data_IF_779051620539
#
_entry.id   IF_779051620539
#
_cell.length_a   1.000
_cell.length_b   1.000
_cell.length_c   1.000
_cell.angle_alpha   90.00
_cell.angle_beta   90.00
_cell.angle_gamma   90.00
#
_symmetry.space_group_name_H-M   'P 1'
#
loop_
_entity.id
_entity.type
_entity.pdbx_description
1 polymer ?
#
# COMPACT_ATOMS: atom_id res chain seq x y z
N UNK A 1 1.81 -11.80 -7.05
CA UNK A 1 2.05 -10.21 -7.03
C UNK A 1 0.91 -9.17 -7.99
N UNK A 2 0.07 -8.05 -7.23
CA UNK A 2 -0.83 -7.39 -7.17
C UNK A 2 -0.80 -6.71 -8.82
N UNK A 3 0.32 -6.13 -8.52
CA UNK A 3 0.83 -4.50 -9.77
C UNK A 3 1.19 -5.64 -10.71
N UNK A 4 1.87 -6.77 -11.11
CA UNK A 4 1.89 -7.32 -12.34
C UNK A 4 0.28 -8.04 -12.83
N UNK A 5 -0.76 -8.15 -12.09
CA UNK A 5 -2.11 -8.28 -12.65
C UNK A 5 -3.30 -7.24 -12.80
N UNK A 6 -2.23 -5.88 -12.72
CA UNK A 6 -3.47 -4.60 -12.62
C UNK A 6 -3.97 -4.29 -11.95
N UNK A 7 -4.10 -4.83 -10.63
CA UNK A 7 -4.72 -4.93 -9.40
C UNK A 7 -4.06 -3.76 -8.88
N UNK A 8 -4.81 -2.89 -8.13
CA UNK A 8 -3.79 -1.80 -7.04
C UNK A 8 -2.76 -2.44 -5.75
N UNK A 9 -1.82 -1.58 -5.88
CA UNK A 9 -1.29 -2.02 -4.90
C UNK A 9 -1.13 -2.38 -3.57
N UNK A 10 -1.49 -3.68 -2.67
CA UNK A 10 -1.60 -3.55 -0.87
C UNK A 10 -0.61 -2.49 -0.14
N UNK A 11 -1.12 -2.64 1.20
CA UNK A 11 -0.13 -1.57 1.60
C UNK A 11 1.08 -2.53 2.30
N UNK A 12 2.05 -1.48 2.74
CA UNK A 12 3.54 -2.60 2.56
C UNK A 12 3.66 -3.32 3.88
N UNK A 13 2.38 -2.64 5.08
CA UNK A 13 2.68 -3.67 6.42
C UNK A 13 1.78 -5.03 6.20
N UNK A 14 0.64 -4.61 5.10
CA UNK A 14 -0.09 -6.05 4.79
C UNK A 14 1.22 -7.00 3.74
N UNK A 15 2.12 -6.43 3.44
CA UNK A 15 3.17 -7.96 3.23
C UNK A 15 4.43 -8.08 4.30
N UNK A 16 4.86 -7.13 4.58
CA UNK A 16 6.14 -7.49 5.66
C UNK A 16 5.42 -7.86 7.48
N UNK A 17 4.07 -6.85 7.29
CA UNK A 17 3.67 -7.22 8.99
C UNK A 17 4.31 -6.32 9.78
N UNK A 18 3.86 -6.61 11.23
CA UNK A 18 4.75 -6.30 12.26
C UNK A 18 5.81 -7.14 13.22
N UNK A 19 7.05 -6.92 13.12
CA UNK A 19 8.17 -7.26 14.12
C UNK A 19 7.23 -7.38 15.51
N UNK A 20 7.87 -9.18 15.58
CA UNK A 20 7.06 -8.94 17.40
C UNK A 20 8.03 -8.38 18.02
N UNK A 21 7.96 -7.68 19.07
CA UNK A 21 9.02 -7.03 19.76
C UNK A 21 8.56 -7.08 21.43
N UNK A 22 9.13 -7.47 22.44
CA UNK A 22 8.92 -7.54 23.59
C UNK A 22 8.00 -6.47 23.94
N UNK A 23 7.83 -5.33 23.33
CA UNK A 23 6.95 -4.49 23.72
C UNK A 23 6.06 -4.84 23.40
N UNK A 24 5.75 -5.06 21.95
CA UNK A 24 4.49 -5.56 21.13
C UNK A 24 3.76 -6.89 22.18
N UNK A 25 4.86 -7.75 22.68
CA UNK A 25 4.01 -8.50 23.29
C UNK A 25 3.51 -8.26 24.89
N UNK A 26 3.83 -7.10 25.19
CA UNK A 26 3.46 -6.15 26.71
C UNK A 26 2.33 -6.29 26.39
N UNK A 27 1.91 -5.79 25.18
CA UNK A 27 0.60 -4.14 24.21
C UNK A 27 -0.08 -5.95 24.64
N UNK A 28 -0.08 -6.82 23.72
CA UNK A 28 -1.05 -8.08 23.51
C UNK A 28 -1.39 -8.65 24.98
N UNK A 29 -0.91 -8.55 25.85
CA UNK A 29 -0.73 -8.97 27.26
C UNK A 29 -1.47 -8.62 27.99
N UNK A 30 -1.74 -6.78 28.00
CA UNK A 30 -2.46 -6.12 27.99
C UNK A 30 -3.96 -5.86 27.52
N UNK A 31 -3.97 -6.54 26.60
CA UNK A 31 -5.26 -6.44 25.79
C UNK A 31 -5.65 -5.33 25.01
N UNK A 32 -4.58 -4.39 24.30
CA UNK A 32 -4.72 -3.03 24.22
C UNK A 32 -4.65 -3.67 22.80
N UNK A 33 -4.00 -4.74 22.00
CA UNK A 33 -4.08 -4.84 20.47
C UNK A 33 -5.01 -6.16 20.15
N UNK A 34 -6.09 -6.14 21.32
CA UNK A 34 -7.64 -7.01 20.52
C UNK A 34 -8.37 -6.22 19.45
N UNK A 35 -8.41 -7.21 18.29
CA UNK A 35 -9.44 -6.23 16.81
C UNK A 35 -10.68 -6.06 17.47
N UNK A 36 -11.46 -5.15 17.36
CA UNK A 36 -12.77 -5.19 17.23
C UNK A 36 -13.58 -5.06 16.15
N UNK A 37 -14.40 -5.57 15.90
CA UNK A 37 -15.45 -5.27 14.92
C UNK A 37 -15.24 -3.76 14.67
N UNK A 38 -15.52 -3.27 13.42
CA UNK A 38 -15.60 -1.58 13.01
C UNK A 38 -16.89 -1.17 13.47
N UNK A 39 -17.26 -0.58 14.23
CA UNK A 39 -18.70 0.56 14.29
C UNK A 39 -19.57 1.08 13.36
N UNK A 40 -20.51 1.29 13.97
CA UNK A 40 -21.23 1.53 13.31
C UNK A 40 -21.91 3.06 13.01
N UNK A 41 -21.58 3.58 14.36
CA UNK A 41 -22.01 4.81 14.52
C UNK A 41 -20.87 5.67 15.35
N UNK A 42 -20.52 6.87 15.33
CA UNK A 42 -19.83 7.54 15.74
C UNK A 42 -20.21 8.51 17.16
N UNK A 43 -20.57 8.54 17.79
CA UNK A 43 -21.80 9.61 19.28
C UNK A 43 -20.73 10.39 19.96
N UNK A 44 -21.44 11.13 20.78
CA UNK A 44 -20.94 12.40 21.51
C UNK A 44 -19.51 11.67 22.18
N UNK A 45 -19.57 10.83 23.05
CA UNK A 45 -18.91 10.35 23.85
C UNK A 45 -17.96 8.92 23.48
N UNK A 46 -18.02 8.48 22.38
CA UNK A 46 -17.10 7.50 21.98
C UNK A 46 -18.19 6.79 20.64
N UNK A 47 -18.00 5.35 20.51
CA UNK A 47 -18.71 4.83 19.33
C UNK A 47 -19.76 3.62 19.73
N UNK A 48 -20.66 3.35 18.74
CA UNK A 48 -21.87 2.04 19.25
C UNK A 48 -21.47 1.10 17.93
N UNK A 49 -21.82 0.06 18.39
CA UNK A 49 -22.44 -1.28 17.42
C UNK A 49 -23.46 -1.02 16.77
N UNK A 50 -23.85 -1.86 15.59
CA UNK A 50 -25.22 -2.43 15.73
C UNK A 50 -26.05 -3.25 16.36
N UNK A 51 -25.49 -4.44 17.53
CA UNK A 51 -25.90 -4.75 18.86
C UNK A 51 -26.25 -3.86 19.77
N UNK A 52 -25.88 -2.80 19.94
CA UNK A 52 -25.97 -1.77 20.88
C UNK A 52 -25.02 -1.39 21.66
N UNK A 53 -24.00 -2.56 21.41
CA UNK A 53 -22.47 -1.94 22.14
C UNK A 53 -21.62 -1.07 22.22
N UNK A 54 -21.93 -0.27 23.46
CA UNK A 54 -20.72 1.10 23.29
C UNK A 54 -19.80 0.95 23.88
N UNK A 55 -18.72 1.81 23.42
CA UNK A 55 -16.87 1.41 24.24
C UNK A 55 -16.71 3.57 23.56
N UNK A 56 -16.50 4.01 25.13
CA UNK A 56 -16.23 5.17 25.07
C UNK A 56 -14.63 5.79 24.47
N UNK A 57 -14.58 6.12 23.87
CA UNK A 57 -13.09 6.99 23.21
C UNK A 57 -13.31 8.29 23.09
N UNK A 58 -12.13 9.15 23.39
CA UNK A 58 -11.85 10.44 23.90
C UNK A 58 -11.23 10.60 22.79
N UNK A 59 -10.73 10.04 21.78
CA UNK A 59 -10.16 9.78 20.42
C UNK A 59 -10.15 8.51 19.08
N UNK A 60 -10.59 9.04 18.24
CA UNK A 60 -10.54 8.08 16.78
C UNK A 60 -9.22 8.58 15.96
N UNK A 61 -8.33 7.63 16.00
CA UNK A 61 -7.27 7.52 14.86
C UNK A 61 -7.46 6.80 13.37
N UNK A 62 -7.80 7.47 12.75
CA UNK A 62 -7.90 6.61 11.64
C UNK A 62 -6.77 5.81 10.74
N UNK A 63 -6.40 4.76 11.29
CA UNK A 63 -4.76 4.31 10.34
C UNK A 63 -5.47 3.28 8.83
N UNK A 64 -5.88 4.37 8.32
CA UNK A 64 -6.31 3.59 7.04
C UNK A 64 -5.80 3.29 5.84
N UNK A 65 -4.22 3.51 5.72
CA UNK A 65 -3.14 3.70 5.03
C UNK A 65 -3.13 4.34 3.93
N UNK A 66 -2.25 4.34 3.19
CA UNK A 66 -2.27 5.35 1.99
C UNK A 66 -2.69 4.96 0.16
N UNK A 67 -3.02 5.68 -0.43
CA UNK A 67 -2.97 5.60 -1.73
C UNK A 67 -1.93 5.66 -2.75
N UNK A 68 -1.62 5.62 -3.75
CA UNK A 68 -0.72 6.22 -4.57
C UNK A 68 -1.38 7.13 -5.11
N UNK A 69 -0.97 8.02 -5.18
CA UNK A 69 -1.11 9.71 -5.86
C UNK A 69 -0.94 9.70 -6.95
N UNK A 70 -1.40 9.28 -8.07
CA UNK A 70 -1.39 9.07 -9.36
C UNK A 70 -1.98 9.53 -10.14
N UNK A 71 -2.95 10.41 -9.83
CA UNK A 71 -3.93 11.37 -10.77
C UNK A 71 -3.66 11.66 -11.58
N UNK A 72 -1.96 12.50 -11.97
CA UNK A 72 -1.51 13.58 -12.33
C UNK A 72 -1.31 12.50 -13.85
N UNK A 73 -1.02 11.46 -14.03
CA UNK A 73 -0.61 10.29 -15.07
C UNK A 73 -2.61 9.91 -15.59
N UNK A 74 -3.36 10.29 -14.79
CA UNK A 74 -4.68 9.83 -15.36
C UNK A 74 -5.25 10.09 -17.43
N UNK A 75 -4.54 11.51 -17.72
CA UNK A 75 -4.42 11.39 -19.15
C UNK A 75 -3.65 10.38 -19.82
N UNK A 76 -2.37 9.84 -19.62
CA UNK A 76 -2.28 8.71 -20.02
C UNK A 76 -2.79 7.61 -20.26
N UNK A 77 -3.86 7.04 -19.08
CA UNK A 77 -5.05 5.97 -19.19
C UNK A 77 -3.93 4.94 -18.92
N UNK A 78 -3.49 4.81 -18.05
CA UNK A 78 -2.15 4.06 -18.01
C UNK A 78 -3.23 2.42 -16.98
N UNK A 79 -4.64 2.88 -16.29
CA UNK A 79 -5.19 1.98 -15.22
C UNK A 79 -5.72 0.88 -16.47
N UNK A 80 -5.60 -0.35 -15.47
CA UNK A 80 -6.16 -1.64 -15.77
C UNK A 80 -7.88 -1.29 -15.18
N UNK A 81 -8.47 -2.15 -15.76
CA UNK A 81 -10.18 -2.55 -15.36
C UNK A 81 -10.34 -2.44 -14.39
N UNK A 82 -9.43 -3.33 -13.21
CA UNK A 82 -9.48 -3.68 -11.61
C UNK A 82 -8.56 -2.19 -11.18
N UNK A 83 -8.58 -0.98 -11.91
CA UNK A 83 -8.05 0.12 -10.91
C UNK A 83 -6.66 0.31 -10.95
N UNK A 84 -6.13 -1.19 -10.99
CA UNK A 84 -4.29 -0.60 -10.94
C UNK A 84 -3.85 -0.14 -12.15
N UNK A 85 -2.35 -0.36 -11.96
CA UNK A 85 -1.44 -0.17 -13.23
C UNK A 85 -0.74 -1.27 -13.51
N UNK A 86 -0.61 -2.04 -14.37
CA UNK A 86 -0.17 -3.21 -14.77
C UNK A 86 1.63 -3.42 -14.64
N UNK A 87 1.95 -3.98 -13.57
CA UNK A 87 3.49 -3.46 -13.89
C UNK A 87 4.29 -4.53 -14.30
N UNK A 88 5.82 -4.35 -14.96
CA UNK A 88 6.57 -5.84 -15.50
C UNK A 88 7.90 -5.59 -15.42
N UNK A 89 8.52 -5.79 -15.95
CA UNK A 89 9.86 -5.30 -15.59
C UNK A 89 10.52 -6.48 -14.44
N UNK A 90 11.77 -6.51 -14.20
CA UNK A 90 12.54 -6.95 -12.85
C UNK A 90 12.34 -7.01 -11.61
N UNK A 91 11.55 -5.66 -11.32
CA UNK A 91 11.01 -5.47 -10.09
C UNK A 91 9.91 -4.52 -9.85
N UNK A 92 8.94 -5.07 -11.31
CA UNK A 92 7.83 -3.90 -11.06
C UNK A 92 7.86 -3.06 -11.04
N UNK A 93 8.91 -2.08 -11.85
CA UNK A 93 8.67 -1.01 -11.97
C UNK A 93 7.82 -0.65 -13.53
N UNK A 94 8.66 -1.08 -14.40
CA UNK A 94 7.91 -0.40 -15.39
C UNK A 94 6.62 -1.15 -16.01
N UNK A 95 5.89 0.16 -16.54
CA UNK A 95 4.06 0.11 -16.77
C UNK A 95 4.23 -0.89 -18.21
N UNK A 96 3.47 -1.39 -18.33
CA UNK A 96 3.08 -2.56 -19.48
C UNK A 96 2.39 -1.66 -20.55
N UNK A 97 1.61 -0.68 -20.08
CA UNK A 97 1.53 -0.31 -21.46
C UNK A 97 2.11 0.97 -21.87
N UNK A 98 3.23 1.10 -21.13
CA UNK A 98 4.37 1.94 -21.68
C UNK A 98 5.70 1.66 -21.49
N UNK A 99 6.55 1.55 -21.95
CA UNK A 99 7.58 0.93 -21.46
C UNK A 99 8.51 2.01 -21.26
N UNK A 100 8.50 3.42 -21.55
CA UNK A 100 9.13 4.31 -21.32
C UNK A 100 8.73 4.63 -20.08
N UNK A 101 8.05 4.00 -19.55
CA UNK A 101 7.20 5.17 -18.08
C UNK A 101 7.66 3.73 -17.27
N UNK A 102 8.16 4.38 -15.54
CA UNK A 102 8.36 3.60 -14.70
C UNK A 102 8.04 4.05 -13.54
N UNK A 103 7.55 3.56 -12.17
CA UNK A 103 6.74 3.59 -11.41
C UNK A 103 7.67 3.20 -10.27
N UNK A 104 8.45 3.96 -9.45
CA UNK A 104 9.51 3.98 -8.35
C UNK A 104 8.45 4.12 -6.91
N UNK A 105 8.27 3.09 -5.96
CA UNK A 105 7.81 3.61 -5.34
C UNK A 105 6.34 2.88 -5.63
N UNK A 106 5.81 2.44 -6.30
CA UNK A 106 4.43 1.67 -6.75
C UNK A 106 4.36 -0.01 -6.66
N UNK A 107 3.38 -0.09 -5.49
CA UNK A 107 3.89 -2.01 -5.29
C UNK A 107 4.53 -2.39 -4.33
N UNK A 108 5.63 -3.20 -4.60
CA UNK A 108 6.69 -4.39 -4.52
C UNK A 108 7.52 -2.79 -3.58
N UNK A 109 7.90 -1.70 -4.80
CA UNK A 109 8.60 -0.69 -4.23
C UNK A 109 8.45 0.51 -3.73
N UNK A 110 7.07 0.07 -2.86
CA UNK A 110 6.96 1.21 -1.99
C UNK A 110 7.45 1.06 -0.40
N UNK A 111 8.50 0.98 -0.51
CA UNK A 111 9.58 0.98 0.70
C UNK A 111 11.46 1.37 0.74
N UNK A 112 11.62 2.09 1.72
CA UNK A 112 12.37 2.89 1.22
C UNK A 112 14.20 2.12 0.09
N UNK A 113 13.69 0.78 1.33
CA UNK A 113 15.20 -0.28 0.59
C UNK A 113 14.81 -0.72 -0.77
N UNK A 114 13.34 -1.24 -0.96
CA UNK A 114 12.62 -1.38 -2.14
C UNK A 114 12.67 -0.30 -3.25
N UNK A 115 12.38 1.04 -2.93
CA UNK A 115 12.86 2.06 -3.86
C UNK A 115 14.00 2.26 -4.43
N UNK A 116 15.17 1.97 -3.94
CA UNK A 116 16.61 2.07 -3.64
C UNK A 116 17.09 1.45 -5.29
N UNK A 117 16.69 -0.53 -4.71
CA UNK A 117 16.66 -1.41 -5.93
C UNK A 117 15.94 -1.25 -6.92
N UNK A 118 14.59 -0.73 -6.91
CA UNK A 118 13.76 -0.44 -7.93
C UNK A 118 14.20 0.42 -8.96
N UNK A 119 14.78 1.66 -8.48
CA UNK A 119 15.25 2.90 -8.98
C UNK A 119 16.24 2.16 -10.00
N UNK A 120 17.63 1.17 -9.52
CA UNK A 120 18.34 1.03 -10.01
C UNK A 120 18.35 -0.32 -11.28
N UNK A 121 17.42 -0.88 -11.02
CA UNK A 121 16.81 -1.91 -11.85
C UNK A 121 16.05 -0.84 -12.89
N UNK A 122 15.32 0.16 -12.87
CA UNK A 122 14.32 0.84 -13.61
C UNK A 122 15.23 1.53 -14.32
N UNK A 123 16.36 1.91 -14.29
CA UNK A 123 17.72 2.34 -15.03
C UNK A 123 18.38 1.48 -15.91
N UNK A 124 18.36 0.50 -15.50
CA UNK A 124 18.75 -0.33 -16.04
C UNK A 124 18.25 -0.68 -17.31
N UNK A 125 16.79 -1.03 -16.99
CA UNK A 125 15.57 -1.40 -18.02
C UNK A 125 15.38 -0.40 -18.78
N UNK A 126 15.87 0.68 -18.95
CA UNK A 126 15.25 1.94 -19.46
C UNK A 126 16.68 1.98 -20.62
N UNK A 127 17.90 2.04 -20.38
CA UNK A 127 19.24 2.26 -21.27
C UNK A 127 18.71 0.88 -21.89
N UNK A 128 18.84 -0.31 -21.19
CA UNK A 128 18.43 -1.72 -22.35
C UNK A 128 17.14 -0.98 -23.79
N UNK A 129 15.68 -0.32 -23.11
CA UNK A 129 15.27 -0.32 -23.81
C UNK A 129 15.36 1.09 -24.94
N UNK A 130 16.77 1.69 -24.38
CA UNK A 130 17.05 2.63 -25.65
C UNK A 130 18.18 2.33 -26.30
N UNK A 131 18.45 1.34 -26.03
CA UNK A 131 19.58 0.73 -26.85
C UNK A 131 21.31 1.25 -26.58
N UNK A 132 21.24 1.76 -25.23
CA UNK A 132 22.26 2.41 -24.49
C UNK A 132 22.90 1.14 -23.56
N UNK A 133 22.69 0.52 -23.14
CA UNK A 133 23.72 -0.85 -22.23
C UNK A 133 24.13 -1.57 -23.20
#
# INVERSE_FOLDING_TARGET
>A
DRVRRGLPPGSVVSATGVPVTPAIEAMRARGVLNRLPMFSEIVEDGVRWTDGTFQRADVILWCTGFRSALDHLAPLMLRSPDGGITMTGRLATQVAKDPRIHLVGYGPSASTIGANRAGRAAVTELLEFLGMA
#
